data_IF_116406312639
#
_entry.id   IF_116406312639
#
_cell.length_a   1.000
_cell.length_b   1.000
_cell.length_c   1.000
_cell.angle_alpha   90.00
_cell.angle_beta   90.00
_cell.angle_gamma   90.00
#
_symmetry.space_group_name_H-M   'P 1'
#
loop_
_entity.id
_entity.type
_entity.pdbx_description
1 polymer ?
#
# COMPACT_ATOMS: atom_id res chain seq x y z
N UNK A 1 -20.76 19.40 -28.94
CA UNK A 1 -20.36 19.38 -27.01
C UNK A 1 -21.12 20.24 -26.11
N UNK A 2 -22.08 20.30 -25.15
CA UNK A 2 -22.18 21.49 -24.72
C UNK A 2 -21.05 21.76 -24.00
N UNK A 3 -21.04 22.83 -22.61
CA UNK A 3 -19.78 23.22 -22.00
C UNK A 3 -20.19 22.19 -20.61
N UNK A 4 -21.09 21.80 -20.12
CA UNK A 4 -21.29 20.56 -18.89
C UNK A 4 -20.52 19.66 -19.27
N UNK A 5 -20.93 18.86 -20.85
CA UNK A 5 -19.98 17.65 -21.17
C UNK A 5 -18.77 17.55 -21.16
N UNK A 6 -18.20 19.00 -21.15
CA UNK A 6 -16.98 19.30 -21.77
C UNK A 6 -16.15 19.43 -20.38
N UNK A 7 -16.59 19.63 -19.56
CA UNK A 7 -16.36 19.66 -18.10
C UNK A 7 -16.36 18.76 -17.30
N UNK A 8 -17.32 17.60 -17.16
CA UNK A 8 -17.12 15.73 -16.55
C UNK A 8 -16.53 15.54 -17.52
N UNK A 9 -15.97 16.13 -18.70
CA UNK A 9 -14.87 14.73 -19.25
C UNK A 9 -13.51 14.97 -18.57
N UNK A 10 -12.96 16.72 -18.69
CA UNK A 10 -12.14 16.93 -17.74
C UNK A 10 -11.97 16.52 -16.92
N UNK A 11 -12.95 17.23 -15.82
CA UNK A 11 -13.23 16.02 -14.38
C UNK A 11 -12.61 14.75 -13.72
N UNK A 12 -13.35 13.98 -15.17
CA UNK A 12 -13.10 12.27 -15.09
C UNK A 12 -11.66 12.11 -15.51
N UNK A 13 -11.07 12.93 -16.62
CA UNK A 13 -9.35 12.76 -17.22
C UNK A 13 -8.76 13.05 -15.82
N UNK A 14 -8.75 14.27 -15.29
CA UNK A 14 -7.91 14.73 -14.46
C UNK A 14 -8.02 14.00 -12.94
N UNK A 15 -9.00 13.02 -12.58
CA UNK A 15 -8.69 12.09 -11.78
C UNK A 15 -8.24 11.08 -12.14
N UNK A 16 -8.41 10.29 -13.13
CA UNK A 16 -7.62 9.44 -13.52
C UNK A 16 -6.11 9.67 -13.91
N UNK A 17 -5.64 10.67 -13.93
CA UNK A 17 -4.37 11.34 -14.21
C UNK A 17 -3.95 11.31 -12.89
N UNK A 18 -4.42 11.90 -11.22
CA UNK A 18 -4.06 11.74 -10.37
C UNK A 18 -4.04 10.47 -9.74
N UNK A 19 -4.86 9.63 -10.04
CA UNK A 19 -4.61 8.37 -9.68
C UNK A 19 -3.39 7.34 -10.56
N UNK A 20 -3.57 7.67 -11.67
CA UNK A 20 -2.42 7.11 -12.16
C UNK A 20 -1.19 7.35 -11.54
N UNK A 21 -0.50 8.84 -10.94
CA UNK A 21 0.31 9.44 -10.82
C UNK A 21 0.72 9.11 -9.47
N UNK A 22 -0.61 9.21 -7.98
CA UNK A 22 0.06 8.29 -7.54
C UNK A 22 0.49 6.58 -7.20
N UNK A 23 -0.05 6.22 -8.31
CA UNK A 23 0.43 4.88 -8.54
C UNK A 23 1.65 4.76 -9.03
N UNK A 24 2.65 6.01 -9.82
CA UNK A 24 3.51 5.64 -10.15
C UNK A 24 4.03 6.17 -8.69
N UNK A 25 3.50 7.34 -7.85
CA UNK A 25 4.58 7.05 -6.90
C UNK A 25 4.66 6.18 -5.86
N UNK A 26 3.56 4.90 -5.73
CA UNK A 26 3.62 3.85 -5.30
C UNK A 26 4.68 3.07 -5.51
N UNK A 27 4.92 2.82 -6.54
CA UNK A 27 5.86 1.93 -7.20
C UNK A 27 7.16 2.82 -6.43
N UNK A 28 7.63 3.64 -6.88
CA UNK A 28 8.74 3.81 -5.87
C UNK A 28 8.75 4.28 -4.66
N UNK A 29 7.81 4.29 -3.89
CA UNK A 29 8.13 3.92 -2.83
C UNK A 29 8.08 2.41 -2.46
N UNK A 30 7.47 1.42 -2.87
CA UNK A 30 7.70 0.39 -3.36
C UNK A 30 9.03 -0.42 -3.13
N UNK A 31 9.37 0.19 -4.22
CA UNK A 31 10.91 0.36 -4.32
C UNK A 31 11.39 0.62 -3.35
N UNK A 32 11.37 1.65 -3.15
CA UNK A 32 12.67 2.13 -1.57
C UNK A 32 12.35 1.58 -0.05
N UNK A 33 10.95 0.67 -0.09
CA UNK A 33 10.25 -0.32 0.94
C UNK A 33 11.19 -1.13 1.01
N UNK A 34 11.38 -2.00 -0.82
CA UNK A 34 12.44 -2.92 -1.12
C UNK A 34 13.33 -2.86 -0.95
N UNK A 35 14.72 -1.62 -0.96
CA UNK A 35 15.40 -1.49 -1.02
C UNK A 35 16.04 -1.66 0.35
N UNK A 36 15.21 -0.77 1.18
CA UNK A 36 15.97 -0.46 2.44
C UNK A 36 15.67 -1.56 3.78
N UNK A 37 15.04 -2.93 3.14
CA UNK A 37 14.49 -4.30 3.62
C UNK A 37 13.35 -3.90 4.97
N UNK A 38 12.94 -2.77 4.96
CA UNK A 38 12.08 -2.29 5.43
C UNK A 38 10.35 -3.15 5.06
N UNK A 39 10.62 -3.96 4.56
CA UNK A 39 9.13 -4.40 4.27
C UNK A 39 8.30 -5.71 5.34
N UNK A 40 9.44 -5.81 6.19
CA UNK A 40 8.87 -6.64 7.29
C UNK A 40 8.97 -6.29 8.56
N UNK A 41 8.97 -4.74 8.45
CA UNK A 41 9.04 -4.08 10.01
C UNK A 41 7.32 -3.87 10.22
N UNK A 42 6.49 -4.23 9.97
CA UNK A 42 4.99 -4.33 10.21
C UNK A 42 4.40 -5.12 10.21
N UNK A 43 4.72 -6.31 11.24
CA UNK A 43 3.80 -7.44 11.45
C UNK A 43 2.61 -7.80 11.51
N UNK A 44 2.30 -6.74 12.29
CA UNK A 44 0.68 -6.73 12.15
C UNK A 44 -0.28 -5.99 11.25
N UNK A 45 -1.57 -6.98 10.33
CA UNK A 45 -2.46 -6.49 9.67
C UNK A 45 -3.58 -5.54 10.18
N UNK A 46 -3.12 -4.34 10.34
CA UNK A 46 -4.61 -3.80 10.74
C UNK A 46 -4.57 -2.62 9.96
N UNK A 47 -5.78 -2.88 8.38
CA UNK A 47 -6.25 -2.17 8.05
C UNK A 47 -7.07 -0.96 8.35
N UNK A 48 -7.65 -0.55 9.24
CA UNK A 48 -8.49 0.43 9.92
C UNK A 48 -7.56 1.05 10.25
N UNK A 49 -6.96 0.54 11.77
CA UNK A 49 -6.02 1.14 12.64
C UNK A 49 -5.15 1.91 12.56
N UNK A 50 -4.60 0.83 11.71
CA UNK A 50 -2.87 1.11 10.90
C UNK A 50 -2.76 1.89 10.21
N UNK A 51 -3.96 3.38 9.99
CA UNK A 51 -4.19 4.52 9.71
C UNK A 51 -3.03 5.45 10.16
N UNK A 52 -3.05 5.23 11.57
CA UNK A 52 -2.30 6.11 12.25
C UNK A 52 -1.09 5.13 12.90
N UNK A 53 -0.04 6.28 13.18
CA UNK A 53 1.45 5.67 13.55
C UNK A 53 1.12 5.25 15.15
N UNK A 54 2.29 4.56 15.83
CA UNK A 54 2.10 4.52 17.27
C UNK A 54 2.02 6.37 17.59
N UNK A 55 0.88 6.27 18.36
CA UNK A 55 0.89 7.71 19.44
C UNK A 55 1.34 7.95 20.76
N UNK A 56 1.88 6.66 20.76
CA UNK A 56 2.19 6.25 22.42
C UNK A 56 3.49 5.62 22.50
N UNK A 57 4.21 5.63 23.84
CA UNK A 57 5.74 5.00 23.82
C UNK A 57 5.41 3.50 23.79
N UNK A 58 4.05 3.10 24.75
CA UNK A 58 3.70 1.71 24.97
C UNK A 58 3.55 1.49 23.53
N UNK A 59 2.46 2.38 22.55
CA UNK A 59 2.54 1.81 21.24
C UNK A 59 3.91 1.34 20.47
N UNK A 60 4.54 2.06 20.42
CA UNK A 60 5.90 1.94 19.63
C UNK A 60 6.49 0.67 20.47
N UNK A 61 6.77 0.54 21.93
CA UNK A 61 7.25 -0.54 21.89
C UNK A 61 6.76 -2.09 22.15
N UNK A 62 5.44 -2.00 21.56
CA UNK A 62 4.62 -3.62 21.36
C UNK A 62 4.91 -3.69 19.79
N UNK A 63 5.17 -2.75 18.78
CA UNK A 63 5.66 -3.14 17.46
C UNK A 63 7.04 -3.22 17.57
N UNK A 64 7.61 -2.86 18.78
CA UNK A 64 9.55 -3.21 18.74
C UNK A 64 9.45 -4.41 18.67
N UNK A 65 8.66 -4.61 19.88
CA UNK A 65 9.08 -6.24 20.44
C UNK A 65 8.72 -7.33 19.54
N UNK A 66 7.09 -6.76 18.74
CA UNK A 66 7.08 -7.62 17.67
C UNK A 66 8.23 -8.17 16.64
N UNK A 67 8.71 -6.88 16.39
CA UNK A 67 9.93 -7.15 15.49
C UNK A 67 11.22 -7.79 15.82
N UNK A 68 11.43 -7.51 17.28
CA UNK A 68 12.39 -8.45 17.86
C UNK A 68 12.57 -9.43 17.71
N UNK A 69 11.31 -10.21 17.56
CA UNK A 69 10.96 -11.59 17.33
C UNK A 69 10.98 -12.41 16.07
N UNK A 70 11.52 -11.95 15.29
CA UNK A 70 11.81 -12.28 13.90
C UNK A 70 13.34 -12.21 13.33
N UNK A 71 13.24 -13.28 12.33
CA UNK A 71 15.00 -13.98 11.58
C UNK A 71 15.73 -12.22 11.57
N UNK A 72 15.20 -11.11 10.95
CA UNK A 72 15.23 -10.03 10.36
C UNK A 72 15.93 -9.32 11.48
N UNK A 73 15.60 -9.05 12.47
CA UNK A 73 16.06 -8.87 13.72
C UNK A 73 17.14 -9.32 14.03
N UNK A 74 16.84 -10.80 14.51
CA UNK A 74 18.20 -11.16 15.29
C UNK A 74 19.15 -11.76 14.58
N UNK A 75 19.30 -11.97 12.73
CA UNK A 75 20.53 -11.92 12.02
C UNK A 75 20.82 -10.98 11.20
N UNK A 76 20.28 -10.09 10.76
CA UNK A 76 20.45 -9.14 9.99
C UNK A 76 20.88 -7.74 10.94
N UNK A 77 20.02 -7.50 12.03
CA UNK A 77 19.93 -5.93 12.80
C UNK A 77 20.18 -6.36 14.31
N UNK A 78 21.32 -7.50 14.64
CA UNK A 78 21.64 -7.58 15.83
C UNK A 78 21.53 -6.62 17.07
N UNK A 79 21.01 -6.83 17.79
CA UNK A 79 21.48 -5.73 19.06
C UNK A 79 20.45 -4.16 18.26
N UNK A 80 19.70 -4.11 17.65
CA UNK A 80 18.89 -3.04 17.20
C UNK A 80 18.01 -2.15 18.13
N UNK A 81 18.04 -0.90 18.79
CA UNK A 81 17.42 -0.21 19.40
C UNK A 81 15.76 0.30 18.31
N UNK A 82 15.08 1.10 19.33
CA UNK A 82 13.81 1.55 19.04
C UNK A 82 14.26 2.37 18.26
N UNK A 83 15.51 3.56 17.88
CA UNK A 83 15.49 4.63 16.92
C UNK A 83 15.81 3.87 15.71
N UNK A 84 16.44 2.87 15.54
CA UNK A 84 16.94 1.45 14.52
C UNK A 84 15.40 1.17 14.18
N UNK A 85 14.95 0.64 14.76
CA UNK A 85 13.76 0.10 14.66
C UNK A 85 12.67 0.88 13.77
N UNK A 86 12.95 2.30 14.18
CA UNK A 86 11.79 3.74 13.15
C UNK A 86 12.57 3.63 12.12
N UNK A 87 13.38 3.60 11.84
CA UNK A 87 14.07 3.84 10.43
C UNK A 87 13.39 2.64 9.28
N UNK A 88 13.40 1.69 9.74
CA UNK A 88 13.19 0.37 9.25
C UNK A 88 11.04 0.63 9.41
N UNK A 89 10.52 1.39 10.33
CA UNK A 89 9.49 1.13 10.08
C UNK A 89 8.43 2.39 9.28
N UNK A 90 9.11 3.53 8.95
CA UNK A 90 9.01 4.70 8.54
C UNK A 90 8.12 4.38 7.17
N UNK A 91 9.44 4.01 5.88
CA UNK A 91 9.10 3.17 4.66
C UNK A 91 8.11 2.45 4.40
N UNK A 92 7.58 1.37 5.27
CA UNK A 92 6.65 0.79 5.20
C UNK A 92 5.21 1.19 5.35
N UNK A 93 5.43 1.97 6.61
CA UNK A 93 4.60 2.53 6.54
C UNK A 93 3.94 3.86 6.07
N UNK A 94 4.62 4.38 5.57
CA UNK A 94 4.04 5.20 4.51
C UNK A 94 3.82 4.57 2.89
N UNK A 95 4.42 3.31 2.70
CA UNK A 95 3.90 2.51 1.70
C UNK A 95 2.29 1.99 1.68
N UNK A 96 1.95 1.57 2.89
CA UNK A 96 0.80 1.15 3.20
C UNK A 96 -0.23 2.51 3.51
N UNK A 97 -0.21 3.64 3.87
CA UNK A 97 -0.50 4.54 4.54
C UNK A 97 -0.99 4.88 2.67
N UNK A 98 0.55 5.17 1.59
CA UNK A 98 -0.31 5.91 0.74
C UNK A 98 -0.95 4.27 -0.55
N UNK A 99 -1.30 3.27 -0.19
CA UNK A 99 -1.84 2.52 -0.70
C UNK A 99 -2.84 2.26 -0.24
N UNK A 100 -3.27 2.78 0.55
CA UNK A 100 -4.68 3.22 1.30
C UNK A 100 -5.63 4.28 0.96
N UNK A 101 -4.58 5.56 0.48
CA UNK A 101 -4.99 6.69 0.05
C UNK A 101 -5.48 6.43 -1.23
N UNK A 102 -4.61 5.56 -2.22
CA UNK A 102 -5.15 5.57 -3.32
C UNK A 102 -6.03 5.10 -3.85
N UNK A 103 -6.84 3.84 -2.45
CA UNK A 103 -8.26 2.79 -2.90
C UNK A 103 -9.04 4.14 -2.42
N UNK A 104 -8.64 5.19 -1.85
CA UNK A 104 -9.81 6.42 -1.09
C UNK A 104 -10.35 7.34 -2.43
N UNK A 105 -9.19 7.48 -3.22
CA UNK A 105 -8.86 8.56 -4.17
C UNK A 105 -9.79 8.08 -5.50
N UNK A 106 -9.47 6.73 -6.01
CA UNK A 106 -10.29 5.98 -6.57
C UNK A 106 -11.64 6.07 -6.50
N UNK A 107 -12.06 5.03 -5.31
CA UNK A 107 -13.46 4.47 -4.85
C UNK A 107 -14.53 5.84 -4.94
N UNK A 108 -14.07 6.92 -3.87
CA UNK A 108 -14.68 7.94 -3.47
C UNK A 108 -15.60 8.74 -4.95
N UNK A 109 -14.40 9.37 -5.74
CA UNK A 109 -14.90 9.52 -6.97
C UNK A 109 -15.41 9.04 -7.82
N UNK A 110 -15.26 7.59 -7.91
CA UNK A 110 -15.86 6.99 -8.82
C UNK A 110 -17.44 6.30 -8.32
N UNK A 111 -17.47 6.52 -7.29
CA UNK A 111 -19.22 6.23 -6.81
C UNK A 111 -19.29 7.66 -7.11
N UNK A 112 -19.47 8.71 -6.79
CA UNK A 112 -19.78 10.00 -7.34
C UNK A 112 -20.14 10.44 -8.83
N UNK A 113 -18.72 9.78 -9.45
CA UNK A 113 -19.26 10.01 -10.81
C UNK A 113 -20.05 9.14 -12.04
N UNK A 114 -20.19 7.82 -11.32
CA UNK A 114 -21.51 7.18 -11.15
C UNK A 114 -22.69 7.42 -11.16
N UNK A 115 -23.19 8.03 -9.84
CA UNK A 115 -24.23 8.14 -9.24
C UNK A 115 -24.55 9.44 -10.03
N UNK A 116 -23.47 10.42 -10.52
CA UNK A 116 -23.68 11.14 -11.53
C UNK A 116 -24.26 11.13 -12.51
N UNK A 117 -24.09 9.96 -13.36
CA UNK A 117 -23.79 10.03 -15.03
C UNK A 117 -22.66 10.37 -15.51
N UNK A 118 -21.67 11.03 -14.81
CA UNK A 118 -20.42 11.51 -15.33
C UNK A 118 -19.17 10.95 -16.35
N UNK A 119 -19.41 8.73 -15.89
CA UNK A 119 -19.27 8.32 -16.21
C UNK A 119 -19.82 7.40 -17.18
N UNK A 120 -19.25 6.95 -18.96
CA UNK A 120 -19.85 6.39 -19.15
C UNK A 120 -20.37 4.90 -19.09
N UNK A 121 -21.18 4.72 -19.24
CA UNK A 121 -22.18 3.25 -18.72
C UNK A 121 -21.04 1.98 -19.20
N UNK A 122 -20.28 1.91 -20.52
CA UNK A 122 -19.25 0.64 -20.60
C UNK A 122 -17.80 0.79 -19.83
N UNK A 123 -17.45 2.01 -19.81
CA UNK A 123 -16.33 1.95 -18.86
C UNK A 123 -16.62 2.14 -17.30
N UNK A 124 -17.89 1.73 -16.69
CA UNK A 124 -18.11 1.18 -15.15
C UNK A 124 -17.46 -0.33 -15.11
N UNK A 125 -18.22 -0.99 -15.66
CA UNK A 125 -17.35 -2.22 -15.39
C UNK A 125 -15.74 -2.38 -15.60
N UNK A 126 -14.93 -1.51 -16.23
CA UNK A 126 -14.06 -1.59 -16.38
C UNK A 126 -12.57 -0.86 -15.09
N UNK A 127 -14.09 0.16 -14.91
CA UNK A 127 -13.32 0.89 -13.65
C UNK A 127 -13.39 -0.04 -12.06
N UNK A 128 -14.30 -0.68 -12.09
CA UNK A 128 -14.65 -1.63 -10.92
C UNK A 128 -14.06 -2.68 -10.99
N UNK A 129 -13.47 -3.06 -12.13
CA UNK A 129 -12.26 -4.27 -12.12
C UNK A 129 -11.35 -3.78 -11.76
N UNK A 130 -10.61 -2.94 -12.06
CA UNK A 130 -9.52 -1.53 -11.90
C UNK A 130 -9.70 -1.62 -10.35
N UNK A 131 -10.44 -1.19 -9.49
CA UNK A 131 -10.82 -1.75 -8.15
C UNK A 131 -10.49 -2.61 -7.32
N UNK A 132 -11.00 -3.62 -7.75
CA UNK A 132 -11.31 -4.98 -7.44
C UNK A 132 -9.51 -5.55 -7.41
N UNK A 133 -8.98 -5.40 -8.67
CA UNK A 133 -7.53 -5.58 -8.98
C UNK A 133 -6.68 -4.70 -7.86
N UNK A 134 -7.07 -3.70 -7.74
CA UNK A 134 -6.28 -2.69 -6.89
C UNK A 134 -6.25 -3.24 -5.34
N UNK A 135 -7.38 -3.62 -5.00
CA UNK A 135 -7.79 -4.62 -3.88
C UNK A 135 -7.15 -5.85 -3.82
N UNK A 136 -7.05 -6.50 -4.58
CA UNK A 136 -6.15 -7.80 -4.79
C UNK A 136 -5.16 -7.64 -4.46
N UNK A 137 -3.91 -6.78 -5.23
CA UNK A 137 -2.69 -5.94 -5.20
C UNK A 137 -2.59 -5.48 -3.61
N UNK A 138 -3.44 -5.29 -2.40
CA UNK A 138 -3.10 -5.14 -1.19
C UNK A 138 -3.77 -6.71 -0.35
N UNK A 139 -4.34 -7.70 -1.00
CA UNK A 139 -4.33 -8.72 -0.42
C UNK A 139 -3.08 -9.60 -0.24
N UNK A 140 -2.23 -9.49 -1.88
CA UNK A 140 -1.07 -10.17 -2.56
C UNK A 140 0.02 -9.80 -1.18
N UNK A 141 0.15 -7.82 -1.28
CA UNK A 141 0.88 -7.40 -0.17
C UNK A 141 1.19 -8.14 1.47
N UNK A 142 -0.19 -8.09 1.79
CA UNK A 142 -0.34 -8.94 3.19
C UNK A 142 0.15 -10.18 2.90
N UNK A 143 0.09 -11.00 1.98
CA UNK A 143 0.66 -12.15 1.69
C UNK A 143 2.04 -12.51 1.76
N UNK A 144 2.21 -11.18 1.03
CA UNK A 144 4.34 -10.84 1.19
C UNK A 144 4.65 -10.85 2.60
N UNK A 145 3.99 -10.01 3.58
CA UNK A 145 4.70 -9.57 4.87
C UNK A 145 4.63 -11.17 5.40
N UNK A 146 3.36 -12.13 5.23
CA UNK A 146 3.28 -12.99 6.09
C UNK A 146 4.32 -13.76 6.25
N UNK A 147 5.72 -13.74 4.80
CA UNK A 147 6.73 -14.64 5.12
C UNK A 147 7.93 -14.00 6.05
N UNK A 148 7.72 -13.04 6.84
CA UNK A 148 8.80 -12.67 7.71
C UNK A 148 8.21 -13.15 8.58
N UNK A 149 7.20 -14.29 8.97
CA UNK A 149 7.16 -15.48 10.15
C UNK A 149 8.61 -16.70 10.12
N UNK A 150 8.37 -17.01 8.88
CA UNK A 150 9.15 -17.69 8.35
C UNK A 150 10.27 -18.09 9.03
N UNK A 151 10.95 -19.07 9.94
CA UNK A 151 12.14 -18.90 10.76
C UNK A 151 13.29 -18.78 9.73
N UNK A 152 13.47 -18.99 8.24
CA UNK A 152 14.63 -19.17 7.54
C UNK A 152 14.54 -17.64 6.33
N UNK A 153 13.80 -17.05 7.07
CA UNK A 153 13.48 -15.52 6.19
C UNK A 153 13.85 -14.27 6.19
N UNK A 154 14.84 -13.51 5.91
CA UNK A 154 14.95 -12.33 6.54
C UNK A 154 14.67 -11.08 5.86
N UNK A 155 14.47 -11.58 4.74
CA UNK A 155 13.60 -10.61 3.86
C UNK A 155 12.30 -11.38 2.91
N UNK A 156 11.68 -10.36 1.96
CA UNK A 156 10.11 -11.01 1.60
C UNK A 156 10.74 -11.81 0.47
N UNK A 157 10.54 -12.86 0.69
CA UNK A 157 10.53 -14.38 -0.14
C UNK A 157 10.35 -13.45 -1.91
N UNK A 158 11.51 -13.75 -2.73
CA UNK A 158 11.59 -13.29 -4.36
C UNK A 158 10.38 -13.92 -5.03
N UNK A 159 10.19 -14.68 -4.88
CA UNK A 159 8.63 -15.25 -5.70
C UNK A 159 7.49 -14.62 -5.25
N UNK A 160 7.47 -14.26 -3.84
CA UNK A 160 5.73 -13.69 -3.93
C UNK A 160 6.16 -12.03 -3.98
N UNK A 161 7.16 -11.60 -4.13
CA UNK A 161 7.27 -10.38 -4.82
C UNK A 161 7.50 -10.07 -6.44
N UNK A 162 8.16 -11.37 -7.08
CA UNK A 162 7.81 -11.25 -8.27
C UNK A 162 5.92 -11.49 -8.45
N UNK A 163 5.48 -12.37 -7.81
CA UNK A 163 3.75 -12.51 -8.02
C UNK A 163 3.69 -11.20 -7.76
N UNK A 164 3.65 -10.60 -7.08
CA UNK A 164 2.99 -9.01 -6.53
C UNK A 164 2.93 -7.96 -7.98
N UNK A 165 4.31 -7.68 -8.15
CA UNK A 165 5.14 -7.36 -9.20
C UNK A 165 4.17 -7.23 -10.25
N UNK A 166 4.20 -8.30 -10.86
CA UNK A 166 3.45 -9.02 -12.20
C UNK A 166 1.79 -8.89 -12.15
N UNK A 167 1.40 -8.99 -11.03
CA UNK A 167 -0.56 -8.33 -10.87
C UNK A 167 -0.40 -7.37 -10.78
N UNK A 168 0.44 -6.26 -10.55
CA UNK A 168 0.24 -4.85 -11.01
C UNK A 168 0.56 -4.45 -12.40
N UNK A 169 1.16 -5.21 -13.17
CA UNK A 169 1.36 -4.63 -14.79
C UNK A 169 0.28 -5.05 -15.57
#
# INVERSE_FOLDING_TARGET
MNTATRNSHFAVGTWLLVVAFMIWVMVGIGGYTRDTGSGLSIMNWDPVIGTLPPLTTAGWDKMFALYQTIPQAQILHPGIDLAGFKTLFWPEYFHRLWGRLIGLVFFVPLVVFIATGRVEKRLVPWLGLLFVLGGLQGAIGWFMVASGFDPDSVAVQPWRLSLHFSAAM
#
